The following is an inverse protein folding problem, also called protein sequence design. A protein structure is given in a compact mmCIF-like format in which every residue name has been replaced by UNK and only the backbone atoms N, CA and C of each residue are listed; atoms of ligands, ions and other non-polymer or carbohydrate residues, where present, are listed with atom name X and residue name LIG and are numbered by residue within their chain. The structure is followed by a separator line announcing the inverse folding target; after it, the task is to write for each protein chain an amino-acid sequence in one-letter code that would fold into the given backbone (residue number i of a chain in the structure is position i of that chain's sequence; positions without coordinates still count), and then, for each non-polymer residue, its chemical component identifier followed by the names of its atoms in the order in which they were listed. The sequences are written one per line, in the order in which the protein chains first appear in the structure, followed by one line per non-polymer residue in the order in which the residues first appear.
data_IF_120596657923
#
_entry.id   IF_120596657923
#
_cell.length_a   1.000
_cell.length_b   1.000
_cell.length_c   1.000
_cell.angle_alpha   90.00
_cell.angle_beta   90.00
_cell.angle_gamma   90.00
#
_symmetry.space_group_name_H-M   'P 1'
#
loop_
_entity.id
_entity.type
_entity.pdbx_description
1 polymer ?
#
# COMPACT_ATOMS: atom_id res chain seq x y z
N UNK A 1 29.62 -11.91 -11.91
CA UNK A 1 28.23 -12.30 -12.78
C UNK A 1 27.28 -13.04 -11.32
N UNK A 2 27.71 -13.90 -10.59
CA UNK A 2 26.99 -14.66 -9.43
C UNK A 2 26.70 -13.70 -8.48
N UNK A 3 27.34 -12.68 -7.71
CA UNK A 3 27.00 -12.06 -6.58
C UNK A 3 26.07 -11.70 -7.15
N UNK A 4 25.93 -10.28 -8.74
CA UNK A 4 24.64 -9.67 -9.07
C UNK A 4 23.83 -10.46 -9.10
N UNK A 5 23.11 -11.25 -9.57
CA UNK A 5 22.07 -12.64 -9.34
C UNK A 5 21.96 -13.09 -7.79
N UNK A 6 22.68 -12.98 -7.47
CA UNK A 6 22.18 -13.07 -5.65
C UNK A 6 21.81 -11.94 -5.22
N UNK A 7 22.84 -10.70 -5.15
CA UNK A 7 22.36 -9.25 -4.90
C UNK A 7 21.25 -9.05 -5.13
N UNK A 8 20.58 -9.02 -6.48
CA UNK A 8 19.35 -8.76 -7.43
C UNK A 8 18.12 -9.99 -6.88
N UNK A 9 18.24 -11.00 -6.53
CA UNK A 9 17.45 -12.44 -5.87
C UNK A 9 17.44 -11.67 -4.62
N UNK A 10 18.18 -11.16 -3.80
CA UNK A 10 17.81 -10.80 -2.45
C UNK A 10 17.24 -9.51 -1.91
N UNK A 11 17.65 -8.36 -3.06
CA UNK A 11 16.66 -7.52 -3.31
C UNK A 11 15.41 -7.40 -3.63
N UNK A 12 15.05 -8.42 -4.09
CA UNK A 12 13.58 -8.91 -5.06
C UNK A 12 12.80 -9.98 -3.22
N UNK A 13 13.79 -10.19 -2.90
CA UNK A 13 13.01 -11.16 -1.07
C UNK A 13 12.85 -9.84 -0.81
N UNK A 14 13.50 -9.13 -0.25
CA UNK A 14 13.49 -7.91 0.66
C UNK A 14 12.36 -7.15 0.39
N UNK A 15 12.51 -6.57 -1.19
CA UNK A 15 10.80 -6.20 -1.79
C UNK A 15 10.11 -6.75 -1.65
N UNK A 16 10.15 -7.89 -1.31
CA UNK A 16 8.85 -9.05 -1.60
C UNK A 16 8.31 -9.19 -0.04
N UNK A 17 9.62 -8.78 0.85
CA UNK A 17 9.05 -9.21 2.46
C UNK A 17 8.34 -7.71 3.16
N UNK A 18 9.28 -7.04 2.58
CA UNK A 18 8.50 -5.70 3.26
C UNK A 18 7.55 -5.06 3.01
N UNK A 19 7.20 -5.21 1.53
CA UNK A 19 6.04 -5.66 1.43
C UNK A 19 4.66 -5.86 1.51
N UNK A 20 4.64 -7.29 1.83
CA UNK A 20 4.54 -8.29 2.77
C UNK A 20 4.09 -7.64 4.33
N UNK A 21 4.90 -7.52 4.82
CA UNK A 21 4.77 -6.84 6.23
C UNK A 21 4.05 -5.74 6.14
N UNK A 22 4.77 -4.77 5.38
CA UNK A 22 3.59 -3.27 4.82
C UNK A 22 2.18 -3.93 5.08
N UNK A 23 1.89 -4.66 3.92
CA UNK A 23 0.48 -5.14 3.53
C UNK A 23 -0.34 -5.64 4.76
N UNK A 24 0.63 -6.63 5.85
CA UNK A 24 -0.38 -7.27 7.26
C UNK A 24 -0.21 -6.17 7.93
N UNK A 25 0.49 -4.97 8.23
CA UNK A 25 0.27 -3.86 9.13
C UNK A 25 -1.08 -3.00 8.47
N UNK A 26 -1.00 -2.86 7.61
CA UNK A 26 -2.03 -1.97 6.90
C UNK A 26 -3.33 -2.88 6.93
N UNK A 27 -3.39 -4.24 6.72
CA UNK A 27 -4.45 -4.96 6.94
C UNK A 27 -5.17 -4.78 8.54
N UNK A 28 -4.00 -4.61 9.59
CA UNK A 28 -4.15 -4.87 10.89
C UNK A 28 -4.86 -3.55 11.77
N UNK A 29 -4.42 -2.71 10.83
CA UNK A 29 -4.07 -1.06 11.84
C UNK A 29 -4.93 0.12 10.89
N UNK A 30 -6.14 0.35 11.35
CA UNK A 30 -6.27 1.57 10.77
C UNK A 30 -5.14 2.96 11.07
N UNK A 31 -5.01 3.22 12.57
CA UNK A 31 -3.65 4.23 12.24
C UNK A 31 -2.60 4.15 11.91
N UNK A 32 -1.98 2.98 11.33
CA UNK A 32 -1.13 2.18 10.43
C UNK A 32 -1.44 3.42 9.33
N UNK A 33 -2.27 2.55 8.92
CA UNK A 33 -2.93 3.05 7.53
C UNK A 33 -3.20 4.73 7.11
N UNK A 34 -3.57 5.69 8.54
CA UNK A 34 -3.35 6.70 8.62
C UNK A 34 -1.68 7.32 8.51
N UNK A 35 -0.90 6.60 9.26
CA UNK A 35 0.46 7.30 9.17
C UNK A 35 0.90 7.43 7.47
N UNK A 36 0.50 6.46 7.20
CA UNK A 36 1.17 5.97 5.82
C UNK A 36 0.27 7.39 4.51
N UNK A 37 -0.94 7.39 4.91
CA UNK A 37 -1.72 8.45 4.40
C UNK A 37 -1.19 9.93 4.41
N UNK A 38 -0.97 10.15 5.56
CA UNK A 38 -0.21 10.98 5.75
C UNK A 38 1.15 11.52 5.21
N UNK A 39 2.08 10.52 4.96
CA UNK A 39 3.32 9.84 4.27
C UNK A 39 3.33 9.93 2.65
N UNK A 40 2.17 9.53 2.79
CA UNK A 40 2.07 9.31 0.94
C UNK A 40 0.50 8.78 0.98
N UNK A 41 -0.30 9.51 0.50
CA UNK A 41 -1.78 8.70 0.03
C UNK A 41 -1.79 8.10 -1.27
N UNK A 42 -0.88 8.17 -1.94
CA UNK A 42 -1.31 7.07 -3.03
C UNK A 42 -0.53 5.46 -2.58
N UNK A 43 0.20 5.74 -1.74
CA UNK A 43 0.48 3.98 -1.67
C UNK A 43 -0.95 3.33 -0.38
N UNK A 44 -1.37 4.16 0.02
CA UNK A 44 -3.01 4.05 1.21
C UNK A 44 -3.88 3.66 -0.16
N UNK A 45 -3.61 4.60 -0.89
CA UNK A 45 -4.85 4.19 -2.42
C UNK A 45 -4.51 2.73 -3.03
N UNK A 46 -3.37 2.34 -3.30
CA UNK A 46 -3.07 1.48 -3.93
C UNK A 46 -3.65 -0.25 -2.75
N UNK A 47 -3.34 -0.31 -1.18
CA UNK A 47 -3.89 -1.14 -0.51
C UNK A 47 -5.34 -0.96 -0.55
N UNK A 48 -6.16 -0.05 -0.69
CA UNK A 48 -7.59 0.10 -0.56
C UNK A 48 -7.86 -0.38 -2.36
N UNK A 49 -7.28 0.18 -2.91
CA UNK A 49 -7.61 -0.22 -4.59
C UNK A 49 -7.65 -1.97 -4.77
N UNK A 50 -6.39 -2.62 -3.64
CA UNK A 50 -6.27 -3.83 -4.17
C UNK A 50 -7.74 -5.07 -2.89
N UNK A 51 -7.90 -3.99 -1.96
CA UNK A 51 -8.98 -4.96 -1.23
C UNK A 51 -10.59 -5.24 -1.82
N UNK A 52 -10.74 -3.60 -2.52
CA UNK A 52 -11.78 -3.07 -3.74
C UNK A 52 -11.78 -4.83 -4.08
N UNK A 53 -10.83 -5.14 -5.02
CA UNK A 53 -10.85 -5.33 -6.45
C UNK A 53 -10.86 -7.17 -5.79
N UNK A 54 -10.45 -7.79 -4.55
CA UNK A 54 -9.86 -8.76 -3.84
C UNK A 54 -10.13 -8.85 -2.48
N UNK A 55 -10.59 -8.11 -1.68
CA UNK A 55 -11.28 -8.48 -0.55
C UNK A 55 -12.65 -7.22 0.07
N UNK A 56 -12.33 -6.67 1.18
CA UNK A 56 -13.35 -5.85 1.61
C UNK A 56 -13.25 -4.53 1.09
N UNK A 57 -14.40 -4.06 0.12
CA UNK A 57 -13.83 -2.39 -0.30
C UNK A 57 -14.39 -1.56 0.60
N UNK A 58 -14.95 -1.65 1.33
CA UNK A 58 -15.57 -0.55 2.75
C UNK A 58 -14.21 0.10 3.30
N UNK A 59 -13.22 -0.69 3.56
CA UNK A 59 -12.05 -0.89 4.22
C UNK A 59 -11.63 1.13 3.95
N UNK A 60 -11.68 1.77 2.68
CA UNK A 60 -11.48 3.26 2.79
C UNK A 60 -12.50 4.33 2.98
N UNK A 61 -13.77 3.83 2.91
CA UNK A 61 -14.55 4.58 3.69
C UNK A 61 -14.63 4.86 4.82
N UNK A 62 -14.86 3.48 5.61
CA UNK A 62 -14.45 3.76 7.09
C UNK A 62 -13.59 4.18 7.61
N UNK A 63 -12.07 3.93 7.12
CA UNK A 63 -10.93 4.83 7.53
C UNK A 63 -11.18 6.41 7.30
N UNK A 64 -11.72 7.25 6.09
CA UNK A 64 -11.84 8.30 5.76
C UNK A 64 -12.87 8.50 6.89
N UNK A 65 -13.84 8.51 6.72
CA UNK A 65 -14.87 8.76 7.95
C UNK A 65 -14.55 8.65 9.53
N UNK A 66 -13.52 7.89 9.77
CA UNK A 66 -13.08 7.90 10.54
C UNK A 66 -11.92 8.98 11.11
N UNK A 67 -11.25 8.74 10.10
CA UNK A 67 -9.89 9.97 10.05
C UNK A 67 -10.52 12.00 9.72
N UNK A 68 -11.78 11.86 9.71
CA UNK A 68 -12.72 13.16 9.22
C UNK A 68 -12.02 13.60 7.95
N UNK A 69 -12.01 12.97 7.23
CA UNK A 69 -11.49 13.08 5.54
C UNK A 69 -12.92 13.09 4.42
N UNK A 70 -13.34 14.64 4.05
CA UNK A 70 -14.46 14.54 3.68
C UNK A 70 -14.16 14.25 2.00
N UNK A 71 -13.36 14.04 1.77
CA UNK A 71 -12.88 13.80 0.18
C UNK A 71 -12.34 12.86 -0.15
N UNK A 72 -12.60 12.05 -0.91
CA UNK A 72 -11.94 10.24 -0.87
C UNK A 72 -11.16 10.50 -2.36
N UNK A 73 -9.97 10.59 -2.42
CA UNK A 73 -8.61 10.87 -3.22
C UNK A 73 -8.68 9.43 -3.90
N UNK A 74 -8.74 9.01 -5.21
CA UNK A 74 -8.52 7.84 -5.72
C UNK A 74 -7.34 8.35 -6.87
N UNK A 75 -6.18 7.52 -6.72
CA UNK A 75 -4.81 7.41 -7.93
C UNK A 75 -5.06 6.59 -9.03
N UNK A 76 -6.28 6.02 -9.19
CA UNK A 76 -6.64 5.04 -10.26
C UNK A 76 -5.37 4.79 -11.56
N UNK A 77 -4.97 6.43 -12.14
CA UNK A 77 -3.70 6.56 -12.77
C UNK A 77 -2.54 6.94 -12.74
N UNK A 78 -2.39 6.30 -11.29
CA UNK A 78 -0.75 6.18 -10.49
C UNK A 78 -0.25 5.15 -11.68
N UNK A 79 1.00 5.70 -12.63
CA UNK A 79 1.71 5.22 -13.15
C UNK A 79 3.13 5.04 -11.86
N UNK A 80 3.10 3.60 -11.05
CA UNK A 80 3.98 3.39 -10.38
C UNK A 80 5.11 3.44 -11.26
N UNK A 81 5.94 4.20 -11.28
CA UNK A 81 7.47 4.48 -11.95
C UNK A 81 7.19 3.92 -13.74
N UNK A 82 7.75 4.94 -14.38
CA UNK A 82 7.96 4.85 -15.77
C UNK A 82 9.00 3.58 -15.83
N UNK A 83 9.24 2.33 -16.71
CA UNK A 83 10.16 1.59 -17.29
C UNK A 83 9.73 1.83 -18.45
#
# INVERSE_FOLDING_TARGET
MKWAAIAGVAADVVCLGTGYYVYQQMKNSSDFRYKIYKYDERIVDVYYRANEKYGNGSAREEDYKNWSINEIKSFKNLRIIGF
#
